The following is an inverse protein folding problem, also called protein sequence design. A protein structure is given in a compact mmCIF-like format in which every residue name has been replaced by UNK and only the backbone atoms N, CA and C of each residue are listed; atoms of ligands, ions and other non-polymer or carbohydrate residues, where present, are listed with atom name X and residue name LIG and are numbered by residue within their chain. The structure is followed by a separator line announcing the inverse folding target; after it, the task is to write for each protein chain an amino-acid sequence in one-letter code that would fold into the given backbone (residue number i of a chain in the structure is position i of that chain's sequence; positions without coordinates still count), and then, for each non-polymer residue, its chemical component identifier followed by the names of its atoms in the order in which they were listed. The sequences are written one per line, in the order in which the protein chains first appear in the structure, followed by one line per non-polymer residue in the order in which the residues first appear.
data_IF_306217475156
#
_entry.id   IF_306217475156
#
_cell.length_a   1.000
_cell.length_b   1.000
_cell.length_c   1.000
_cell.angle_alpha   90.00
_cell.angle_beta   90.00
_cell.angle_gamma   90.00
#
_symmetry.space_group_name_H-M   'P 1'
#
loop_
_entity.id
_entity.type
_entity.pdbx_description
1 polymer ?
#
# COMPACT_ATOMS: atom_id res chain seq x y z
N UNK A 1 -4.94 -4.84 -10.90
CA UNK A 1 -4.32 -3.71 -9.88
C UNK A 1 -4.79 -4.38 -8.70
N UNK A 2 -4.21 -3.83 -7.75
CA UNK A 2 -5.09 -4.18 -6.17
C UNK A 2 -5.16 -3.46 -5.52
N UNK A 3 -6.28 -2.94 -5.06
CA UNK A 3 -6.60 -1.41 -4.53
C UNK A 3 -6.83 -1.75 -3.10
N UNK A 4 -6.50 -1.37 -2.01
CA UNK A 4 -6.30 -0.80 -0.88
C UNK A 4 -7.06 0.23 -0.13
N UNK A 5 -8.23 0.07 0.46
CA UNK A 5 -8.88 1.32 1.36
C UNK A 5 -8.02 1.21 3.19
N UNK A 6 -7.35 2.51 3.03
CA UNK A 6 -6.23 2.33 4.51
C UNK A 6 -7.28 3.53 5.23
N UNK A 7 -7.61 3.44 6.42
CA UNK A 7 -8.20 3.98 7.01
C UNK A 7 -7.42 4.00 8.51
N UNK A 8 -6.61 5.10 8.41
CA UNK A 8 -5.66 6.21 8.98
C UNK A 8 -6.12 6.20 10.69
N UNK A 9 -5.32 6.41 11.51
CA UNK A 9 -5.71 7.42 12.70
C UNK A 9 -5.03 9.01 12.64
N UNK A 10 -5.31 10.14 13.34
CA UNK A 10 -5.32 11.54 13.29
C UNK A 10 -3.67 11.46 13.21
N UNK A 11 -2.89 10.48 13.78
CA UNK A 11 -1.47 10.21 14.13
C UNK A 11 -0.48 9.58 12.73
N UNK A 12 -1.15 9.71 11.46
CA UNK A 12 -1.00 8.64 10.37
C UNK A 12 -1.02 7.40 10.82
N UNK A 13 -0.77 6.90 11.35
CA UNK A 13 -0.92 5.53 11.63
C UNK A 13 -1.84 4.58 11.18
N UNK A 14 -1.60 3.86 10.64
CA UNK A 14 -2.59 2.54 9.99
C UNK A 14 -3.84 1.94 10.85
N UNK A 15 -4.66 2.02 11.15
CA UNK A 15 -5.70 1.52 12.14
C UNK A 15 -6.60 0.41 11.05
N UNK A 16 -6.47 0.53 9.99
CA UNK A 16 -7.36 -0.48 9.13
C UNK A 16 -6.83 -0.44 7.65
N UNK A 17 -6.65 -1.60 7.54
CA UNK A 17 -6.63 -2.02 5.64
C UNK A 17 -7.57 -2.72 5.18
N UNK A 18 -8.04 -2.79 4.07
CA UNK A 18 -9.35 -3.55 3.30
C UNK A 18 -9.07 -3.29 2.19
N UNK A 19 -9.50 -4.72 1.38
CA UNK A 19 -9.51 -4.30 -0.08
C UNK A 19 -10.73 -5.25 -0.54
N UNK A 20 -11.22 -5.15 -1.47
CA UNK A 20 -12.09 -6.19 -2.22
C UNK A 20 -11.95 -7.27 -3.26
N UNK A 21 -10.86 -6.80 -3.54
CA UNK A 21 -9.30 -7.68 -4.32
C UNK A 21 -9.46 -9.68 -3.60
N UNK A 22 -10.30 -10.50 -4.66
CA UNK A 22 -10.45 -11.70 -4.36
C UNK A 22 -9.32 -12.52 -4.93
N UNK A 23 -8.15 -13.07 -4.44
CA UNK A 23 -7.17 -13.27 -5.20
C UNK A 23 -7.48 -14.98 -5.64
N UNK A 24 -7.14 -14.98 -7.12
CA UNK A 24 -7.71 -16.29 -7.57
C UNK A 24 -6.83 -16.97 -7.56
N UNK A 25 -5.58 -17.20 -7.00
CA UNK A 25 -4.54 -17.86 -6.99
C UNK A 25 -3.80 -17.89 -5.44
N UNK A 26 -2.76 -18.61 -5.18
CA UNK A 26 -2.01 -18.62 -4.08
C UNK A 26 -0.98 -18.30 -4.09
N UNK A 27 -0.17 -17.42 -5.52
CA UNK A 27 0.64 -16.07 -5.53
C UNK A 27 -0.01 -14.69 -5.20
N UNK A 28 -1.23 -14.76 -5.81
CA UNK A 28 -2.03 -13.24 -5.54
C UNK A 28 -2.26 -13.05 -3.93
N UNK A 29 -2.62 -14.14 -3.60
CA UNK A 29 -3.20 -14.48 -1.77
C UNK A 29 -1.63 -14.03 -1.28
N UNK A 30 -0.75 -14.23 -1.14
CA UNK A 30 0.86 -14.09 -0.58
C UNK A 30 1.11 -12.57 -1.16
N UNK A 31 0.79 -12.40 -2.57
CA UNK A 31 1.03 -10.76 -2.83
C UNK A 31 0.13 -9.80 -2.16
N UNK A 32 -0.92 -10.30 -1.80
CA UNK A 32 -1.83 -9.20 -1.44
C UNK A 32 -1.30 -9.45 -0.01
N UNK A 33 -1.14 -10.48 0.82
CA UNK A 33 -0.49 -10.41 2.40
C UNK A 33 0.60 -9.69 2.48
N UNK A 34 1.60 -10.00 1.27
CA UNK A 34 3.28 -9.15 1.01
C UNK A 34 2.85 -7.76 1.59
N UNK A 35 1.76 -7.09 0.68
CA UNK A 35 1.20 -5.99 0.36
C UNK A 35 0.71 -5.43 1.90
N UNK A 36 0.03 -5.62 2.49
CA UNK A 36 -0.43 -5.30 4.00
C UNK A 36 0.47 -5.63 4.91
N UNK A 37 1.39 -6.65 4.67
CA UNK A 37 2.71 -6.53 5.78
C UNK A 37 4.05 -5.17 5.39
N UNK A 38 4.11 -4.77 3.71
CA UNK A 38 4.60 -3.44 3.39
C UNK A 38 3.98 -2.52 4.52
N UNK A 39 2.90 -2.25 3.86
CA UNK A 39 2.39 -1.15 4.21
C UNK A 39 1.80 -1.14 6.07
N UNK A 40 2.11 -2.04 6.70
CA UNK A 40 2.57 -1.75 8.16
C UNK A 40 3.54 -1.60 8.45
N UNK A 41 4.53 -1.81 7.47
CA UNK A 41 6.09 -1.61 8.09
C UNK A 41 6.25 0.10 7.71
N UNK A 42 5.41 0.77 6.70
CA UNK A 42 5.68 1.97 6.24
C UNK A 42 5.17 3.53 7.49
N UNK A 43 4.87 2.83 8.96
CA UNK A 43 4.51 3.61 9.67
C UNK A 43 5.30 4.12 10.38
N UNK A 44 4.82 5.31 11.28
CA UNK A 44 3.95 5.91 10.60
C UNK A 44 4.07 6.60 9.26
N UNK A 45 3.41 6.87 8.71
CA UNK A 45 3.07 7.38 7.42
C UNK A 45 3.33 9.10 7.45
N UNK A 46 3.79 9.90 6.56
CA UNK A 46 3.80 11.60 7.10
C UNK A 46 2.36 12.00 7.26
N UNK A 47 1.44 12.81 8.08
CA UNK A 47 0.44 12.98 7.94
C UNK A 47 0.17 14.21 6.61
N UNK A 48 -0.57 14.32 5.75
CA UNK A 48 -0.61 15.56 5.09
C UNK A 48 -0.95 16.28 5.28
N UNK A 49 -0.54 17.95 5.40
CA UNK A 49 -1.07 19.00 5.76
C UNK A 49 -2.16 19.83 5.01
N UNK A 50 -3.79 18.76 5.32
CA UNK A 50 -4.62 19.05 5.39
C UNK A 50 -5.93 18.69 6.52
N UNK A 51 -6.59 18.52 6.48
CA UNK A 51 -7.76 18.26 7.56
C UNK A 51 -7.92 16.68 7.24
N UNK A 52 -8.04 16.16 8.25
CA UNK A 52 -8.03 14.39 9.07
C UNK A 52 -9.42 14.07 8.24
N UNK A 53 -9.86 14.85 7.87
CA UNK A 53 -11.63 13.86 7.56
C UNK A 53 -11.45 14.12 5.91
N UNK A 54 -10.24 14.55 5.27
CA UNK A 54 -10.23 14.18 3.69
C UNK A 54 -9.28 13.32 3.41
N UNK A 55 -7.90 12.93 4.53
CA UNK A 55 -7.05 11.63 4.59
C UNK A 55 -7.16 10.40 5.00
N UNK A 56 -8.26 10.75 6.47
CA UNK A 56 -8.26 9.62 7.29
C UNK A 56 -9.06 8.15 6.88
N UNK A 57 -9.83 8.13 5.23
CA UNK A 57 -9.81 7.38 4.32
C UNK A 57 -9.13 7.61 2.87
N UNK A 58 -7.86 6.42 3.02
CA UNK A 58 -6.82 6.61 1.60
C UNK A 58 -6.89 5.80 0.75
N UNK A 59 -7.10 5.75 -0.51
CA UNK A 59 -6.86 4.50 -1.44
C UNK A 59 -5.95 4.52 -2.08
N UNK A 60 -5.24 3.02 -1.93
CA UNK A 60 -3.48 2.96 -2.84
C UNK A 60 -4.13 1.69 -3.40
N UNK A 61 -4.05 1.72 -4.82
CA UNK A 61 -3.38 0.74 -5.94
C UNK A 61 -2.40 0.31 -5.88
N UNK A 62 -2.02 -0.73 -6.14
CA UNK A 62 -0.86 -1.81 -6.48
C UNK A 62 -1.12 -1.91 -7.62
N UNK A 63 -0.39 -1.38 -8.91
CA UNK A 63 0.06 -2.11 -9.97
C UNK A 63 1.31 -2.79 -10.16
N UNK A 64 0.44 -4.13 -10.30
CA UNK A 64 1.71 -5.27 -10.32
C UNK A 64 3.34 -5.06 -11.58
N UNK A 65 2.81 -4.56 -12.78
CA UNK A 65 3.00 -4.50 -13.88
C UNK A 65 4.45 -3.58 -13.78
N UNK A 66 4.31 -2.50 -12.07
CA UNK A 66 5.88 -1.94 -12.88
C UNK A 66 6.56 -2.11 -11.85
N UNK A 67 6.45 -3.29 -10.60
CA UNK A 67 7.16 -3.55 -9.77
C UNK A 67 8.14 -4.73 -10.04
N UNK A 68 7.85 -5.49 -11.11
CA UNK A 68 8.82 -5.78 -11.61
C UNK A 68 9.77 -5.14 -13.07
N UNK A 69 9.77 -4.14 -12.89
CA UNK A 69 10.36 -3.56 -13.48
C UNK A 69 11.35 -2.44 -13.53
N UNK A 70 11.86 -2.88 -11.81
CA UNK A 70 13.30 -1.58 -11.35
C UNK A 70 14.03 -2.38 -11.62
N UNK A 71 14.34 -3.17 -12.44
CA UNK A 71 15.66 -4.10 -12.43
C UNK A 71 16.55 -3.07 -13.31
N UNK A 72 16.69 -1.74 -13.06
CA UNK A 72 17.57 -1.07 -13.97
C UNK A 72 18.49 -0.04 -12.81
N UNK A 73 19.15 -0.87 -12.15
CA UNK A 73 20.06 0.06 -11.27
C UNK A 73 21.33 -0.04 -12.08
N UNK A 74 21.32 0.56 -13.39
CA UNK A 74 22.87 1.04 -13.71
C UNK A 74 24.07 1.65 -12.60
N UNK A 75 24.81 0.48 -11.59
CA UNK A 75 25.98 0.69 -11.24
C UNK A 75 27.32 1.89 -11.99
N UNK A 76 27.18 2.74 -11.72
CA UNK A 76 28.43 4.06 -12.66
C UNK A 76 29.40 2.97 -12.07
N UNK A 77 30.33 2.79 -13.41
CA UNK A 77 31.70 2.28 -13.31
C UNK A 77 32.49 3.31 -11.72
#
# INVERSE_FOLDING_TARGET
PITFVLQLGPDADLVKASTDYVPANAVERTLRDAAVRAMKRCLPLRAPDAPYEEWKETRVTFEMEKASGASQFELPD
#
